data_IF_787497106758
#
_entry.id   IF_787497106758
#
_cell.length_a   1.000
_cell.length_b   1.000
_cell.length_c   1.000
_cell.angle_alpha   90.00
_cell.angle_beta   90.00
_cell.angle_gamma   90.00
#
_symmetry.space_group_name_H-M   'P 1'
#
loop_
_entity.id
_entity.type
_entity.pdbx_description
1 polymer ?
#
# COMPACT_ATOMS: atom_id res chain seq x y z
N UNK A 1 13.96 4.76 -5.51
CA UNK A 1 15.06 3.74 -4.37
C UNK A 1 14.51 4.84 -2.83
N UNK A 2 13.63 4.07 -2.59
CA UNK A 2 13.34 4.27 -1.27
C UNK A 2 14.43 4.52 -0.17
N UNK A 3 14.75 5.79 0.60
CA UNK A 3 15.56 5.68 1.86
C UNK A 3 14.69 6.70 3.09
N UNK A 4 15.31 6.61 3.72
CA UNK A 4 14.98 7.60 5.19
C UNK A 4 16.06 8.06 6.11
N UNK A 5 16.29 9.22 5.98
CA UNK A 5 17.02 9.88 7.19
C UNK A 5 16.69 10.18 8.35
N UNK A 6 17.39 10.16 9.01
CA UNK A 6 17.06 10.11 10.78
C UNK A 6 16.95 11.23 11.02
N UNK A 7 15.89 12.10 11.95
CA UNK A 7 16.16 13.36 12.16
C UNK A 7 16.45 13.97 13.55
N UNK A 8 16.76 14.57 13.76
CA UNK A 8 17.12 15.45 15.14
C UNK A 8 16.25 15.38 16.69
N UNK A 9 16.47 14.48 17.37
CA UNK A 9 15.96 14.01 18.40
C UNK A 9 15.11 12.95 17.92
N UNK A 10 14.58 12.15 17.00
CA UNK A 10 13.86 10.83 16.76
C UNK A 10 14.37 9.94 17.25
N UNK A 11 13.23 8.87 17.79
CA UNK A 11 13.91 7.71 18.32
C UNK A 11 14.06 6.42 17.26
N UNK A 12 14.81 6.06 16.87
CA UNK A 12 14.79 4.86 16.16
C UNK A 12 13.62 4.16 15.52
N UNK A 13 13.05 3.77 16.16
CA UNK A 13 11.46 3.37 15.78
C UNK A 13 10.34 4.42 14.67
N UNK A 14 10.48 5.46 15.58
CA UNK A 14 9.85 6.27 15.19
C UNK A 14 10.42 6.31 13.26
N UNK A 15 11.93 6.20 13.18
CA UNK A 15 11.95 6.51 11.73
C UNK A 15 11.83 4.73 10.71
N UNK A 16 11.85 3.72 11.97
CA UNK A 16 11.61 2.48 11.24
C UNK A 16 10.17 2.88 10.25
N UNK A 17 9.37 3.22 11.46
CA UNK A 17 7.92 3.79 10.96
C UNK A 17 7.27 4.17 9.91
N UNK A 18 8.05 5.55 9.77
CA UNK A 18 8.43 6.14 8.24
C UNK A 18 9.02 5.75 7.47
N UNK A 19 10.08 4.64 7.56
CA UNK A 19 10.13 4.39 6.60
C UNK A 19 9.13 3.08 5.67
N UNK A 20 8.52 2.28 6.89
CA UNK A 20 7.57 1.18 6.15
C UNK A 20 6.66 2.18 5.85
N UNK A 21 5.80 3.12 6.20
CA UNK A 21 4.88 4.39 5.81
C UNK A 21 5.06 4.62 4.60
N UNK A 22 6.54 5.37 4.07
CA UNK A 22 6.93 5.45 2.94
C UNK A 22 6.67 4.00 1.68
N UNK A 23 7.60 3.00 1.91
CA UNK A 23 7.71 1.98 1.45
C UNK A 23 6.12 1.48 0.70
N UNK A 24 4.99 1.18 2.15
CA UNK A 24 3.53 0.85 1.72
C UNK A 24 3.47 1.89 0.47
N UNK A 25 3.48 3.45 0.90
CA UNK A 25 2.77 3.91 0.08
C UNK A 25 3.32 3.83 -1.36
N UNK A 26 4.60 3.92 -1.67
CA UNK A 26 5.04 3.61 -3.30
C UNK A 26 4.73 2.32 -3.81
N UNK A 27 3.72 1.52 -2.87
CA UNK A 27 3.20 0.03 -3.69
C UNK A 27 4.27 -0.66 -4.29
N UNK A 28 5.75 -0.59 -4.02
CA UNK A 28 6.79 -1.10 -4.67
C UNK A 28 6.82 -2.77 -4.25
N UNK A 29 6.34 -3.30 -3.29
CA UNK A 29 6.15 -4.48 -2.91
C UNK A 29 4.50 -5.47 -3.75
N UNK A 30 4.07 -4.67 -4.26
CA UNK A 30 2.84 -5.21 -4.33
C UNK A 30 3.02 -5.08 -5.99
N UNK A 31 3.48 -4.21 -6.80
CA UNK A 31 4.34 -4.28 -7.90
C UNK A 31 5.27 -6.02 -8.47
N UNK A 32 6.21 -6.08 -7.52
CA UNK A 32 7.02 -6.83 -7.27
C UNK A 32 6.53 -8.29 -7.00
N UNK A 33 5.39 -8.27 -6.06
CA UNK A 33 4.15 -9.65 -6.00
C UNK A 33 3.83 -9.87 -7.58
N UNK A 34 3.43 -8.72 -8.06
CA UNK A 34 2.41 -9.17 -9.15
C UNK A 34 3.42 -9.58 -10.48
N UNK A 35 4.73 -9.06 -10.90
CA UNK A 35 6.14 -8.97 -11.53
C UNK A 35 6.55 -10.60 -11.16
N UNK A 36 6.05 -11.09 -9.95
CA UNK A 36 6.42 -12.71 -10.27
C UNK A 36 6.11 -13.51 -11.02
N UNK A 37 4.96 -13.99 -11.18
CA UNK A 37 4.51 -14.63 -12.44
C UNK A 37 3.86 -14.15 -14.24
N UNK A 38 3.90 -14.70 -15.03
CA UNK A 38 3.89 -14.11 -16.43
C UNK A 38 2.47 -13.80 -16.43
N UNK A 39 1.97 -12.98 -16.17
CA UNK A 39 0.70 -12.63 -16.01
C UNK A 39 0.28 -11.80 -17.60
N UNK A 40 -0.91 -11.63 -18.03
CA UNK A 40 -1.45 -11.41 -19.08
C UNK A 40 -2.09 -9.99 -18.29
N UNK A 41 -1.69 -8.56 -19.11
CA UNK A 41 -2.43 -6.98 -18.52
C UNK A 41 -3.63 -7.32 -17.64
N UNK A 42 -3.89 -7.08 -17.14
CA UNK A 42 -5.95 -7.11 -16.17
C UNK A 42 -6.40 -5.99 -17.49
N UNK A 43 -7.42 -6.49 -17.81
CA UNK A 43 -8.64 -5.32 -18.20
C UNK A 43 -8.80 -4.25 -17.43
N UNK A 44 -9.05 -2.92 -18.01
CA UNK A 44 -9.50 -2.17 -17.21
C UNK A 44 -10.87 -2.04 -16.24
N UNK A 45 -12.04 -2.61 -17.13
CA UNK A 45 -13.10 -3.12 -16.16
C UNK A 45 -12.38 -3.77 -15.11
N UNK A 46 -12.06 -4.86 -15.02
CA UNK A 46 -11.60 -5.86 -13.73
C UNK A 46 -11.01 -5.28 -12.47
N UNK A 47 -9.99 -4.03 -12.95
CA UNK A 47 -9.78 -3.17 -12.09
C UNK A 47 -10.46 -2.14 -11.39
N UNK A 48 -11.40 -1.60 -12.10
CA UNK A 48 -12.56 -0.90 -12.06
C UNK A 48 -13.55 -1.65 -10.88
N UNK A 49 -13.50 -3.07 -11.27
CA UNK A 49 -14.72 -3.51 -10.50
C UNK A 49 -13.94 -4.08 -8.85
N UNK A 50 -12.80 -4.44 -9.00
CA UNK A 50 -11.81 -4.48 -7.72
C UNK A 50 -11.76 -3.33 -6.81
N UNK A 51 -12.01 -1.66 -7.25
CA UNK A 51 -11.52 -0.74 -6.74
C UNK A 51 -12.88 -0.73 -5.92
N UNK A 52 -14.15 -0.90 -6.61
CA UNK A 52 -15.71 -0.16 -6.08
C UNK A 52 -15.50 -1.64 -5.36
N UNK A 53 -15.21 -2.68 -5.22
CA UNK A 53 -15.35 -3.76 -4.26
C UNK A 53 -14.56 -3.04 -2.80
N UNK A 54 -13.49 -2.63 -3.09
CA UNK A 54 -12.71 -2.41 -2.08
C UNK A 54 -13.07 -1.67 -1.01
N UNK A 55 -13.36 -0.35 -2.01
CA UNK A 55 -14.06 0.57 -1.78
C UNK A 55 -15.20 0.42 -0.48
N UNK A 56 -16.28 -0.62 -1.05
CA UNK A 56 -17.89 -1.21 -0.11
C UNK A 56 -17.04 -1.67 1.02
N UNK A 57 -15.95 -2.53 1.04
CA UNK A 57 -15.77 -2.85 2.39
C UNK A 57 -14.88 -2.29 3.20
N UNK A 58 -14.41 -1.29 2.88
CA UNK A 58 -13.39 -0.16 3.50
C UNK A 58 -14.75 0.58 4.28
N UNK A 59 -15.53 1.07 3.51
CA UNK A 59 -17.34 1.71 3.82
C UNK A 59 -17.41 1.37 4.96
N UNK A 60 -17.81 -0.49 4.89
CA UNK A 60 -18.65 -1.04 6.08
C UNK A 60 -17.86 -1.08 7.13
N UNK A 61 -16.32 -1.49 6.61
CA UNK A 61 -15.35 -1.56 8.02
C UNK A 61 -15.58 -0.53 9.09
N UNK A 62 -15.35 0.66 8.31
CA UNK A 62 -15.95 2.70 9.01
C UNK A 62 -16.91 2.36 10.19
N UNK A 63 -17.75 1.65 9.28
CA UNK A 63 -18.77 2.01 10.04
C UNK A 63 -19.19 1.04 11.33
N UNK A 64 -18.49 -0.29 11.25
CA UNK A 64 -18.18 -1.11 12.62
C UNK A 64 -17.84 -0.40 13.66
N UNK A 65 -16.34 0.32 13.61
CA UNK A 65 -15.63 0.95 14.65
C UNK A 65 -16.48 2.38 14.74
N UNK A 66 -16.89 2.73 14.40
CA UNK A 66 -18.16 4.15 14.83
C UNK A 66 -19.21 3.85 15.70
#
# INVERSE_FOLDING_TARGET
MIYTVKHEGETNEKMILRYKKLFFQSRIANKIRAERYANRPIKKKKIREAAIIRSKYRELNSKVYF
#
